data_IF_951435779164
#
_entry.id   IF_951435779164
#
_cell.length_a   1.000
_cell.length_b   1.000
_cell.length_c   1.000
_cell.angle_alpha   90.00
_cell.angle_beta   90.00
_cell.angle_gamma   90.00
#
_symmetry.space_group_name_H-M   'P 1'
#
loop_
_entity.id
_entity.type
_entity.pdbx_description
1 polymer ?
#
# COMPACT_ATOMS: atom_id res chain seq x y z
N UNK A 1 12.42 18.26 -14.36
CA UNK A 1 11.38 17.42 -13.03
C UNK A 1 10.86 16.43 -13.35
N UNK A 2 11.88 15.24 -13.45
CA UNK A 2 11.12 14.16 -13.42
C UNK A 2 10.36 13.73 -11.63
N UNK A 3 9.27 14.16 -11.35
CA UNK A 3 8.07 13.73 -10.17
C UNK A 3 8.09 12.59 -10.97
N UNK A 4 9.27 11.30 -10.45
CA UNK A 4 8.92 10.29 -10.58
C UNK A 4 7.65 10.12 -8.87
N UNK A 5 7.00 9.20 -9.63
CA UNK A 5 5.63 9.22 -8.73
C UNK A 5 5.94 9.31 -7.26
N UNK A 6 5.28 9.65 -6.60
CA UNK A 6 5.36 10.35 -5.39
C UNK A 6 4.78 9.21 -4.54
N UNK A 7 6.30 8.73 -3.37
CA UNK A 7 6.17 6.99 -2.47
C UNK A 7 4.70 7.07 -2.11
N UNK A 8 4.37 6.07 -1.87
CA UNK A 8 3.16 5.76 -1.78
C UNK A 8 2.95 4.21 -1.56
N UNK A 9 2.11 4.07 -0.36
CA UNK A 9 1.57 2.55 0.24
C UNK A 9 -0.01 2.47 -0.16
N UNK A 10 -0.39 1.87 -0.76
CA UNK A 10 -2.01 1.74 -0.76
C UNK A 10 -2.50 0.04 -0.76
N UNK A 11 -3.80 0.01 -0.09
CA UNK A 11 -3.90 -1.68 0.47
C UNK A 11 -5.52 -1.48 -0.88
N UNK A 12 -5.66 -2.78 -1.71
CA UNK A 12 -6.74 -2.72 -2.22
C UNK A 12 -7.31 -4.62 -1.77
N UNK A 13 -8.32 -4.67 -1.80
CA UNK A 13 -9.01 -6.25 -2.08
C UNK A 13 -9.58 -6.14 -3.57
N UNK A 14 -8.96 -7.35 -4.08
CA UNK A 14 -8.77 -8.28 -5.61
C UNK A 14 -9.11 -9.37 -5.27
N UNK A 15 -10.23 -9.23 -5.57
CA UNK A 15 -10.83 -10.46 -6.37
C UNK A 15 -11.00 -10.94 -4.32
N UNK A 16 -10.23 -12.13 -4.23
CA UNK A 16 -10.43 -12.60 -2.90
C UNK A 16 -9.28 -12.33 -2.10
N UNK A 17 -8.29 -11.69 -2.31
CA UNK A 17 -6.96 -11.33 -1.94
C UNK A 17 -6.99 -10.02 -1.68
N UNK A 18 -6.22 -9.55 -0.35
CA UNK A 18 -5.79 -7.69 -0.27
C UNK A 18 -3.92 -8.04 -1.41
N UNK A 19 -4.07 -6.83 -1.85
CA UNK A 19 -2.87 -6.46 -2.65
C UNK A 19 -2.25 -5.32 -1.91
N UNK A 20 -1.46 -5.08 -1.65
CA UNK A 20 -0.34 -4.00 -1.03
C UNK A 20 0.34 -3.60 -2.29
N UNK A 21 0.08 -2.75 -2.70
CA UNK A 21 1.25 -1.81 -3.94
C UNK A 21 1.89 -0.82 -3.12
N UNK A 22 2.96 -1.02 -2.94
CA UNK A 22 4.33 0.11 -2.71
C UNK A 22 5.24 1.09 -3.67
N UNK A 23 5.18 1.97 -3.85
CA UNK A 23 5.42 2.32 -4.73
C UNK A 23 7.16 3.38 -4.00
N UNK A 24 8.24 3.32 -4.57
CA UNK A 24 9.39 3.60 -3.77
C UNK A 24 10.52 4.49 -4.99
N UNK A 25 10.51 5.15 -5.41
CA UNK A 25 11.71 6.35 -6.28
C UNK A 25 11.31 5.82 -7.85
N UNK A 26 10.14 5.52 -8.01
CA UNK A 26 9.09 5.40 -9.18
C UNK A 26 9.07 3.59 -9.48
N UNK A 27 9.81 2.92 -8.71
CA UNK A 27 10.13 1.28 -8.66
C UNK A 27 8.11 1.24 -7.78
N UNK A 28 7.67 0.67 -8.56
CA UNK A 28 6.33 -0.04 -7.98
C UNK A 28 6.35 -1.68 -7.82
N UNK A 29 6.09 -2.20 -6.63
CA UNK A 29 6.33 -3.18 -6.17
C UNK A 29 4.62 -3.69 -5.62
N UNK A 30 4.20 -4.74 -5.78
CA UNK A 30 2.73 -5.49 -5.25
C UNK A 30 2.69 -7.08 -4.83
N UNK A 31 2.56 -6.78 -3.49
CA UNK A 31 2.35 -8.16 -3.08
C UNK A 31 0.86 -8.87 -2.43
N UNK A 32 0.62 -9.66 -2.55
CA UNK A 32 -0.66 -10.84 -2.31
C UNK A 32 -1.16 -11.09 -0.78
N UNK A 33 -1.83 -11.08 -0.29
CA UNK A 33 -2.09 -11.41 1.28
C UNK A 33 -3.74 -11.93 1.64
N UNK A 34 -3.33 -13.00 1.67
CA UNK A 34 -5.36 -13.75 1.85
C UNK A 34 -5.79 -12.76 2.69
N UNK A 35 -4.71 -12.96 3.93
CA UNK A 35 -5.81 -11.86 5.41
C UNK A 35 -4.99 -10.44 5.10
N UNK A 36 -6.38 -9.75 5.73
CA UNK A 36 -6.63 -8.42 5.93
C UNK A 36 -5.27 -7.77 6.87
N UNK A 37 -5.58 -8.37 7.99
CA UNK A 37 -5.00 -8.07 9.16
C UNK A 37 -3.06 -8.21 8.99
N UNK A 38 -2.47 -8.91 7.89
CA UNK A 38 -1.35 -9.20 7.06
C UNK A 38 -0.68 -8.11 6.12
N UNK A 39 -1.89 -7.77 5.12
CA UNK A 39 -1.92 -6.78 4.67
C UNK A 39 -1.94 -5.30 5.13
N UNK A 40 -2.27 -5.48 5.84
CA UNK A 40 -2.39 -4.31 6.66
C UNK A 40 -1.68 -3.36 7.81
N UNK A 41 -0.86 -5.05 8.36
CA UNK A 41 0.19 -4.86 9.00
C UNK A 41 1.73 -4.57 7.99
N UNK A 42 1.85 -5.31 6.60
CA UNK A 42 3.02 -5.00 5.75
C UNK A 42 2.96 -3.76 5.44
N UNK A 43 1.83 -2.85 4.71
CA UNK A 43 1.34 -1.73 4.05
C UNK A 43 2.14 -0.68 5.58
N UNK A 44 1.45 -0.41 6.64
CA UNK A 44 2.30 -0.06 7.93
C UNK A 44 3.55 0.32 8.02
N UNK A 45 3.87 -1.36 7.97
CA UNK A 45 5.67 -1.64 7.78
C UNK A 45 6.34 -0.72 6.88
N UNK A 46 5.68 -0.81 5.57
CA UNK A 46 6.48 -0.51 4.43
C UNK A 46 6.27 0.86 4.13
N UNK A 47 5.11 1.61 4.82
CA UNK A 47 5.21 2.82 5.27
C UNK A 47 6.01 3.92 5.96
N UNK A 48 6.42 3.59 7.13
CA UNK A 48 7.43 3.36 8.52
C UNK A 48 8.52 3.61 7.85
N UNK A 49 8.72 2.64 6.75
CA UNK A 49 10.02 2.17 5.96
C UNK A 49 9.93 3.45 4.87
N UNK A 50 9.03 3.73 4.59
CA UNK A 50 9.30 4.92 3.56
C UNK A 50 8.60 6.15 3.98
N UNK A 51 8.81 6.63 5.16
CA UNK A 51 8.26 7.77 6.25
C UNK A 51 7.27 8.60 5.61
N UNK A 52 6.29 7.57 5.37
CA UNK A 52 4.92 8.09 4.43
C UNK A 52 4.05 9.34 5.37
N UNK A 53 3.76 10.27 5.12
CA UNK A 53 3.23 11.27 5.95
C UNK A 53 1.50 10.91 5.92
N UNK A 54 0.78 9.81 6.91
CA UNK A 54 -0.55 9.79 6.90
C UNK A 54 -0.81 8.35 7.88
N UNK A 55 -2.16 7.85 7.69
CA UNK A 55 -2.99 6.75 7.92
C UNK A 55 -2.40 6.15 6.29
N UNK A 56 -2.21 4.92 6.07
CA UNK A 56 -2.87 4.17 4.80
C UNK A 56 -4.12 4.31 4.49
N UNK A 57 -4.52 4.57 3.36
CA UNK A 57 -5.79 4.58 2.64
C UNK A 57 -6.52 2.65 2.30
N UNK A 58 -6.32 2.82 4.09
CA UNK A 58 -7.91 1.36 3.55
C UNK A 58 -8.53 1.73 2.86
N UNK A 59 -9.22 1.50 1.41
CA UNK A 59 -10.29 2.00 1.44
C UNK A 59 -11.79 1.37 2.15
N UNK A 60 -11.50 2.58 3.51
CA UNK A 60 -12.97 1.97 3.55
C UNK A 60 -13.57 3.09 2.81
N UNK A 61 -13.67 2.43 1.87
CA UNK A 61 -15.64 3.25 0.86
C UNK A 61 -16.66 1.94 1.60
N UNK A 62 -17.02 2.19 1.62
CA UNK A 62 -18.75 1.10 1.94
C UNK A 62 -18.67 0.45 0.22
N UNK A 63 -19.92 0.01 0.02
CA UNK A 63 -21.05 -0.90 0.54
C UNK A 63 -20.26 -2.76 1.16
#
# INVERSE_FOLDING_TARGET
MVQGEPNGVCVKFVGERWAVRVTEDGNVRQEFFNDKSTAERYAEYQRDRLKLPGKPPVADTQF
#
